data_IF_397823199813
#
_entry.id   IF_397823199813
#
_cell.length_a   1.000
_cell.length_b   1.000
_cell.length_c   1.000
_cell.angle_alpha   90.00
_cell.angle_beta   90.00
_cell.angle_gamma   90.00
#
_symmetry.space_group_name_H-M   'P 1'
#
loop_
_entity.id
_entity.type
_entity.pdbx_description
1 polymer ?
#
# COMPACT_ATOMS: atom_id res chain seq x y z
N UNK A 1 -22.08 12.49 -5.67
CA UNK A 1 -23.03 13.72 -6.55
C UNK A 1 -23.90 12.35 -6.91
N UNK A 2 -25.22 13.24 -6.84
CA UNK A 2 -26.15 12.17 -7.25
C UNK A 2 -26.19 12.58 -8.80
N UNK A 3 -26.26 10.86 -8.94
CA UNK A 3 -26.73 11.19 -10.88
C UNK A 3 -24.97 10.53 -10.95
N UNK A 4 -24.13 10.37 -10.62
CA UNK A 4 -23.03 9.35 -11.29
C UNK A 4 -23.57 8.20 -11.10
N UNK A 5 -22.76 7.23 -11.77
CA UNK A 5 -23.22 5.81 -11.70
C UNK A 5 -22.14 5.17 -10.61
N UNK A 6 -22.24 4.27 -9.61
CA UNK A 6 -20.92 3.89 -8.88
C UNK A 6 -20.11 3.59 -10.03
N UNK A 7 -18.75 3.76 -9.62
CA UNK A 7 -17.35 3.45 -10.70
C UNK A 7 -17.19 1.67 -11.10
N UNK A 8 -17.55 1.23 -11.38
CA UNK A 8 -17.50 -0.59 -11.53
C UNK A 8 -16.29 -1.49 -11.10
N UNK A 9 -16.49 -2.10 -10.42
CA UNK A 9 -15.07 -2.81 -9.76
C UNK A 9 -13.96 -3.10 -10.73
N UNK A 10 -14.28 -3.41 -12.17
CA UNK A 10 -13.06 -3.74 -12.96
C UNK A 10 -12.23 -1.95 -13.36
N UNK A 11 -12.78 -1.12 -13.09
CA UNK A 11 -12.30 0.18 -13.64
C UNK A 11 -11.98 1.19 -12.31
N UNK A 12 -12.12 0.47 -11.11
CA UNK A 12 -11.83 0.94 -9.94
C UNK A 12 -10.04 0.85 -9.85
N UNK A 13 -9.55 2.00 -9.14
CA UNK A 13 -8.14 1.86 -8.95
C UNK A 13 -7.77 0.69 -8.11
N UNK A 14 -6.41 0.18 -8.56
CA UNK A 14 -5.77 -1.00 -7.49
C UNK A 14 -4.37 -0.51 -6.76
N UNK A 15 -5.37 -1.04 -5.43
CA UNK A 15 -4.46 -1.12 -4.67
C UNK A 15 -3.97 -2.20 -4.01
N UNK A 16 -2.38 -2.31 -3.73
CA UNK A 16 -1.92 -3.93 -3.47
C UNK A 16 -1.56 -3.44 -2.07
N UNK A 17 -1.99 -4.08 -0.91
CA UNK A 17 -1.41 -4.05 0.54
C UNK A 17 -0.53 -5.03 0.65
N UNK A 18 0.20 -5.05 1.79
CA UNK A 18 1.57 -5.80 1.78
C UNK A 18 1.52 -5.80 3.27
N UNK A 19 0.80 -6.97 3.69
CA UNK A 19 0.95 -7.00 5.40
C UNK A 19 0.91 -8.21 6.11
N UNK A 20 1.80 -8.05 6.84
CA UNK A 20 1.72 -10.12 7.44
C UNK A 20 1.08 -10.43 8.60
N UNK A 21 0.41 -9.15 9.43
CA UNK A 21 -0.38 -9.14 10.28
C UNK A 21 -1.95 -9.51 9.08
N UNK A 22 -2.44 -10.77 9.89
CA UNK A 22 -3.76 -10.86 8.79
C UNK A 22 -4.76 -10.17 9.39
N UNK A 23 -5.30 -9.98 10.91
CA UNK A 23 -6.07 -8.81 11.19
C UNK A 23 -6.07 -7.61 10.90
N UNK A 24 -5.06 -6.62 10.84
CA UNK A 24 -4.20 -5.43 9.69
C UNK A 24 -4.81 -5.90 8.58
N UNK A 25 -4.33 -6.85 7.45
CA UNK A 25 -4.53 -6.99 6.40
C UNK A 25 -6.12 -6.86 6.14
N UNK A 26 -6.93 -7.94 6.57
CA UNK A 26 -8.36 -7.71 6.80
C UNK A 26 -9.32 -6.06 6.83
N UNK A 27 -8.81 -5.87 7.86
CA UNK A 27 -9.58 -4.21 8.20
C UNK A 27 -8.92 -3.50 6.86
N UNK A 28 -7.37 -3.53 6.30
CA UNK A 28 -7.53 -2.22 5.29
C UNK A 28 -8.28 -2.85 4.19
N UNK A 29 -8.10 -4.47 3.84
CA UNK A 29 -8.98 -4.78 2.38
C UNK A 29 -10.37 -4.40 2.90
N UNK A 30 -11.40 -4.71 3.70
CA UNK A 30 -12.32 -4.22 3.92
C UNK A 30 -12.85 -2.58 3.76
N UNK A 31 -11.82 -2.08 4.33
CA UNK A 31 -12.11 -0.29 4.55
C UNK A 31 -12.00 0.03 2.76
N UNK A 32 -10.89 -0.36 2.31
CA UNK A 32 -10.78 -0.09 0.85
C UNK A 32 -11.30 -0.73 -0.65
N UNK A 33 -11.99 -1.60 -0.19
CA UNK A 33 -12.26 -2.43 -0.83
C UNK A 33 -13.62 -1.65 -1.32
N UNK A 34 -14.37 -0.74 -0.09
CA UNK A 34 -15.61 0.04 -0.75
C UNK A 34 -15.39 1.11 -1.90
N UNK A 35 -14.20 1.77 -2.00
CA UNK A 35 -13.77 2.12 -3.04
C UNK A 35 -12.97 2.07 -4.64
N UNK A 36 -12.00 1.08 -3.87
CA UNK A 36 -10.93 0.40 -4.60
C UNK A 36 -10.64 -0.63 -5.38
N UNK A 37 -9.94 -1.67 -5.92
CA UNK A 37 -9.84 -2.98 -6.38
C UNK A 37 -8.46 -3.63 -5.12
N UNK A 38 -8.89 -4.11 -4.29
CA UNK A 38 -8.31 -4.78 -3.08
C UNK A 38 -7.14 -6.15 -3.14
N UNK A 39 -5.59 -5.83 -3.14
CA UNK A 39 -4.94 -7.16 -3.46
C UNK A 39 -4.33 -7.09 -2.33
N UNK A 40 -4.56 -8.36 -1.48
CA UNK A 40 -3.27 -8.11 -0.10
C UNK A 40 -2.41 -8.98 -0.62
N UNK A 41 -1.21 -8.94 -0.01
CA UNK A 41 0.10 -9.87 0.11
C UNK A 41 0.55 -9.99 1.52
N UNK A 42 0.91 -10.88 1.97
CA UNK A 42 1.36 -11.44 3.19
C UNK A 42 2.54 -11.34 3.13
N UNK A 43 3.38 -10.97 2.43
CA UNK A 43 4.64 -10.61 3.19
C UNK A 43 5.48 -10.14 1.19
N UNK A 44 6.46 -9.68 0.99
CA UNK A 44 7.08 -8.50 0.43
C UNK A 44 7.32 -9.38 -1.07
N UNK A 45 7.75 -10.85 -0.36
CA UNK A 45 8.26 -11.50 -1.90
C UNK A 45 6.76 -11.70 -2.76
N UNK A 46 5.55 -12.12 -1.75
CA UNK A 46 4.40 -11.56 -2.39
C UNK A 46 3.93 -10.85 -3.05
N UNK A 47 4.46 -9.69 -2.63
CA UNK A 47 3.67 -7.99 -3.70
C UNK A 47 4.39 -8.08 -4.29
N UNK A 48 5.82 -8.50 -4.36
CA UNK A 48 6.26 -8.12 -5.85
C UNK A 48 6.07 -9.06 -7.15
N UNK A 49 5.63 -10.64 -6.66
CA UNK A 49 5.48 -11.03 -7.28
C UNK A 49 3.55 -10.93 -8.12
N UNK A 50 2.96 -10.33 -7.16
CA UNK A 50 1.16 -9.99 -7.51
C UNK A 50 1.87 -8.16 -8.35
N UNK A 51 2.65 -7.42 -7.85
CA UNK A 51 2.73 -6.22 -8.78
C UNK A 51 3.28 -6.64 -10.17
N UNK A 52 3.70 -7.18 -10.12
CA UNK A 52 4.28 -8.16 -11.56
C UNK A 52 3.32 -8.42 -12.77
N UNK A 53 2.29 -9.11 -11.95
CA UNK A 53 1.22 -9.65 -12.71
C UNK A 53 -0.20 -8.23 -12.77
N UNK A 54 -0.60 -8.00 -11.70
CA UNK A 54 -1.38 -7.11 -11.36
C UNK A 54 -1.16 -5.97 -10.99
N UNK A 55 -0.30 -4.95 -11.92
CA UNK A 55 0.49 -3.53 -11.43
C UNK A 55 -0.72 -2.91 -10.90
N UNK A 56 -0.44 -2.52 -9.74
CA UNK A 56 -0.93 -1.49 -8.81
C UNK A 56 -0.97 -0.03 -9.01
N UNK A 57 -1.84 1.10 -8.56
CA UNK A 57 -1.74 2.28 -8.74
C UNK A 57 -1.60 2.89 -7.42
N UNK A 58 -1.09 2.07 -6.37
CA UNK A 58 -1.02 2.52 -5.29
C UNK A 58 -0.52 1.27 -4.32
N UNK A 59 0.59 1.32 -3.95
CA UNK A 59 1.40 0.15 -2.62
C UNK A 59 1.16 0.85 -1.22
N UNK A 60 0.74 -0.77 -0.62
CA UNK A 60 0.38 0.07 1.04
C UNK A 60 1.54 -0.75 1.51
N UNK A 61 2.78 -1.01 2.02
CA UNK A 61 3.65 -1.75 2.39
C UNK A 61 3.99 -2.04 4.28
N UNK A 62 4.10 -2.76 4.69
CA UNK A 62 4.35 -2.93 5.96
C UNK A 62 6.04 -3.11 5.47
N UNK A 63 6.92 -1.81 6.47
CA UNK A 63 8.05 -2.22 6.46
C UNK A 63 8.61 -3.34 7.11
N UNK A 64 8.29 -4.21 8.60
CA UNK A 64 8.59 -4.64 9.31
C UNK A 64 7.63 -6.05 8.98
N UNK A 65 8.07 -7.03 7.69
CA UNK A 65 8.03 -8.16 7.47
C UNK A 65 9.14 -9.19 7.19
N UNK A 66 8.60 -10.63 8.15
CA UNK A 66 9.77 -11.76 7.60
C UNK A 66 10.21 -11.84 5.54
N UNK A 67 11.02 -12.35 6.21
CA UNK A 67 12.03 -12.58 4.50
C UNK A 67 12.52 -11.10 3.63
N UNK A 68 11.64 -10.81 3.02
CA UNK A 68 11.52 -9.40 1.89
C UNK A 68 10.72 -8.32 3.23
N UNK A 69 12.30 -7.60 3.30
CA UNK A 69 11.32 -6.37 3.81
C UNK A 69 10.49 -5.48 2.89
N UNK A 70 9.60 -4.39 3.55
CA UNK A 70 9.12 -3.81 2.62
C UNK A 70 9.73 -2.49 1.98
N UNK A 71 10.89 -1.78 2.41
CA UNK A 71 11.92 -1.27 1.68
C UNK A 71 12.60 -1.84 0.49
N UNK A 72 12.97 -2.78 0.58
CA UNK A 72 13.68 -4.20 -0.68
C UNK A 72 12.15 -4.16 -1.48
N UNK A 73 11.14 -4.31 -0.77
CA UNK A 73 10.26 -5.12 -1.66
C UNK A 73 9.67 -3.80 -2.71
N UNK A 74 9.68 -2.59 -2.00
CA UNK A 74 9.60 -1.14 -2.73
C UNK A 74 10.20 -1.05 -4.23
N UNK A 75 11.69 -0.98 -3.75
CA UNK A 75 12.74 -0.75 -4.77
C UNK A 75 12.42 -1.92 -6.03
N UNK A 76 12.47 -2.85 -5.28
CA UNK A 76 11.92 -4.27 -6.45
C UNK A 76 10.83 -3.99 -7.25
N UNK A 77 9.74 -3.44 -6.62
CA UNK A 77 8.26 -3.44 -7.84
C UNK A 77 8.74 -2.55 -8.34
N UNK A 78 9.33 -1.12 -7.93
CA UNK A 78 9.97 0.05 -8.94
C UNK A 78 10.47 -0.26 -9.99
N UNK A 79 11.35 -1.22 -9.82
CA UNK A 79 11.88 -2.01 -10.84
C UNK A 79 11.11 -2.46 -11.93
N UNK A 80 9.97 -2.54 -11.51
CA UNK A 80 8.82 -3.88 -12.95
C UNK A 80 8.40 -2.54 -13.68
N UNK A 81 8.98 -3.01 -14.98
CA UNK A 81 7.84 -1.90 -16.30
C UNK A 81 6.41 -1.32 -15.40
N UNK A 82 6.65 0.30 -15.76
CA UNK A 82 5.40 1.15 -15.64
C UNK A 82 5.54 1.32 -13.92
N UNK A 83 6.44 0.71 -13.24
CA UNK A 83 6.05 0.99 -11.76
C UNK A 83 7.08 1.80 -11.24
N UNK A 84 7.86 2.75 -11.98
CA UNK A 84 8.92 3.48 -11.70
C UNK A 84 8.52 4.68 -10.77
N UNK A 85 7.49 5.34 -10.98
CA UNK A 85 6.87 6.09 -10.26
C UNK A 85 5.47 5.81 -9.37
N UNK A 86 4.88 4.65 -8.99
CA UNK A 86 3.99 3.90 -8.17
C UNK A 86 4.25 4.78 -6.91
N UNK A 87 2.84 5.22 -6.22
CA UNK A 87 3.06 6.59 -4.97
C UNK A 87 2.73 4.76 -3.60
N UNK A 88 3.99 4.58 -3.08
CA UNK A 88 4.12 4.10 -1.94
C UNK A 88 3.77 4.35 -0.69
N UNK A 89 2.49 3.81 0.05
CA UNK A 89 2.64 3.95 1.38
C UNK A 89 3.39 3.93 2.71
N UNK A 90 3.77 3.86 3.31
CA UNK A 90 5.06 2.64 4.88
C UNK A 90 4.00 2.66 5.46
N UNK A 91 3.49 1.61 5.59
CA UNK A 91 3.18 0.78 7.56
C UNK A 91 4.53 0.84 8.09
N UNK A 92 4.26 1.84 9.22
CA UNK A 92 5.69 1.58 10.12
C UNK A 92 5.37 1.43 11.65
N UNK A 93 6.03 0.88 12.28
CA UNK A 93 5.89 0.72 14.15
C UNK A 93 6.58 2.39 14.86
N UNK A 94 5.62 2.77 15.36
CA UNK A 94 5.82 4.36 16.04
C UNK A 94 7.01 4.19 16.26
N UNK A 95 7.49 3.16 17.06
CA UNK A 95 9.23 2.67 17.70
C UNK A 95 9.84 1.96 16.93
N UNK A 96 9.58 2.26 15.41
CA UNK A 96 10.58 1.37 14.50
C UNK A 96 12.35 2.07 14.75
N UNK A 97 13.02 1.83 14.19
CA UNK A 97 14.56 2.03 14.06
C UNK A 97 14.89 3.18 13.29
N UNK A 98 15.39 3.74 13.77
CA UNK A 98 16.13 5.22 12.98
C UNK A 98 16.04 5.15 11.65
N UNK A 99 16.98 4.39 11.75
CA UNK A 99 17.18 4.00 9.78
C UNK A 99 16.45 3.49 8.91
N UNK A 100 15.83 2.62 9.73
CA UNK A 100 14.16 2.64 8.43
C UNK A 100 13.37 3.89 8.41
N UNK A 101 13.39 5.02 9.55
CA UNK A 101 12.65 6.29 9.14
C UNK A 101 13.64 6.79 8.68
N UNK A 102 14.65 6.55 8.52
CA UNK A 102 15.66 7.37 7.59
C UNK A 102 15.32 7.20 5.86
N UNK A 103 15.42 5.35 5.45
CA UNK A 103 15.65 5.28 4.77
C UNK A 103 14.01 5.55 4.37
N UNK A 104 13.00 5.32 4.76
CA UNK A 104 11.98 5.98 3.90
C UNK A 104 11.70 7.66 3.43
N UNK A 105 12.23 8.58 4.79
CA UNK A 105 12.67 9.70 4.51
C UNK A 105 13.39 10.35 3.30
N UNK A 106 14.31 9.53 3.02
CA UNK A 106 15.46 9.42 1.82
C UNK A 106 14.41 9.16 0.60
N UNK A 107 13.68 8.02 0.29
CA UNK A 107 12.49 7.69 -1.06
C UNK A 107 11.17 7.91 -0.80
N UNK A 108 10.92 7.47 0.47
CA UNK A 108 9.57 7.90 0.18
C UNK A 108 8.54 8.86 0.93
N UNK A 109 7.56 9.57 0.34
CA UNK A 109 6.95 10.55 0.59
C UNK A 109 5.47 10.02 1.72
N UNK A 110 5.43 9.09 1.34
CA UNK A 110 4.05 8.82 2.41
C UNK A 110 4.46 7.57 3.46
N UNK A 111 3.89 7.71 4.70
CA UNK A 111 4.27 6.72 5.64
C UNK A 111 2.80 6.87 6.51
N UNK A 112 2.63 6.03 7.49
CA UNK A 112 1.74 6.00 8.17
C UNK A 112 2.37 5.01 9.59
N UNK A 113 2.21 5.89 10.72
CA UNK A 113 2.72 5.03 11.63
C UNK A 113 1.29 4.16 12.37
N UNK A 114 2.12 2.71 12.72
CA UNK A 114 0.63 1.86 13.72
C UNK A 114 1.05 2.22 14.89
N UNK A 115 -0.22 2.62 15.79
CA UNK A 115 -1.40 1.98 15.09
C UNK A 115 -1.97 2.89 14.53
N UNK A 116 -2.52 3.06 13.60
CA UNK A 116 -3.05 3.98 12.66
C UNK A 116 -4.70 3.92 13.05
N UNK A 117 -5.64 4.75 12.92
CA UNK A 117 -7.19 4.85 12.67
C UNK A 117 -7.40 4.71 11.34
N UNK A 118 -8.33 3.75 10.74
CA UNK A 118 -8.93 3.70 9.36
C UNK A 118 -9.73 4.41 8.34
N UNK A 119 -10.07 5.64 8.83
CA UNK A 119 -10.28 6.76 8.57
C UNK A 119 -8.83 7.75 8.09
N UNK A 120 -7.74 7.57 8.76
CA UNK A 120 -6.57 8.44 8.46
C UNK A 120 -6.22 8.21 7.20
N UNK A 121 -6.00 6.34 7.01
CA UNK A 121 -5.91 5.74 5.65
C UNK A 121 -6.35 6.04 4.90
N UNK A 122 -7.49 5.83 4.52
CA UNK A 122 -8.45 6.21 3.70
C UNK A 122 -8.57 7.47 2.99
N UNK A 123 -8.29 8.55 3.98
CA UNK A 123 -8.09 10.24 3.81
C UNK A 123 -6.54 9.97 3.37
N UNK A 124 -5.75 9.75 3.36
CA UNK A 124 -4.26 9.64 2.79
C UNK A 124 -3.96 8.87 1.07
N UNK A 125 -4.81 7.94 1.05
CA UNK A 125 -5.07 7.39 -0.17
C UNK A 125 -6.12 8.10 -0.93
N UNK A 126 -7.44 9.04 -0.46
CA UNK A 126 -7.77 9.49 -1.57
C UNK A 126 -7.21 10.66 -2.03
N UNK A 127 -6.30 11.32 -1.48
CA UNK A 127 -5.61 12.13 -1.71
C UNK A 127 -4.53 11.95 -2.44
N UNK A 128 -3.65 10.99 -2.36
CA UNK A 128 -2.82 10.67 -3.20
C UNK A 128 -3.32 10.23 -4.21
N UNK A 129 -4.38 9.44 -4.59
CA UNK A 129 -4.94 8.83 -5.80
C UNK A 129 -6.13 10.02 -6.29
N UNK A 130 -5.94 11.02 -5.55
CA UNK A 130 -7.24 11.71 -6.13
C UNK A 130 -8.69 11.84 -6.57
N UNK A 131 -9.20 10.72 -5.67
CA UNK A 131 -10.41 10.36 -5.61
C UNK A 131 -11.11 10.38 -4.31
#
# INVERSE_FOLDING_TARGET
VSGSPPTPPSARRHILVAEDDPDIARMLERVLSAEYRVTVASNGFEAVAIAAKKPPNLLMLDIMMPGVDGLTAARQIRELPGLKNVPIIFLTAKDGPLDVIKGIQSGARHYITKPFKLDDVVAKVKKILKT
#
